data_IF_193414478409
#
_entry.id   IF_193414478409
#
_cell.length_a   1.000
_cell.length_b   1.000
_cell.length_c   1.000
_cell.angle_alpha   90.00
_cell.angle_beta   90.00
_cell.angle_gamma   90.00
#
_symmetry.space_group_name_H-M   'P 1'
#
loop_
_entity.id
_entity.type
_entity.pdbx_description
1 polymer ?
#
# COMPACT_ATOMS: atom_id res chain seq x y z
N UNK A 1 -11.34 -37.21 5.75
CA UNK A 1 -10.20 -37.30 4.85
C UNK A 1 -10.08 -35.72 3.79
N UNK A 2 -10.88 -35.12 4.18
CA UNK A 2 -10.69 -33.81 3.45
C UNK A 2 -9.75 -32.82 3.90
N UNK A 3 -9.49 -33.00 5.52
CA UNK A 3 -8.15 -32.40 5.79
C UNK A 3 -6.56 -32.87 5.69
N UNK A 4 -6.73 -33.87 5.15
CA UNK A 4 -5.43 -34.37 4.96
C UNK A 4 -5.17 -34.26 2.95
N UNK A 5 -6.11 -33.96 2.50
CA UNK A 5 -5.97 -33.84 0.96
C UNK A 5 -5.96 -32.19 0.87
N UNK A 6 -6.60 -31.47 1.88
CA UNK A 6 -6.08 -29.96 2.09
C UNK A 6 -4.53 -29.59 2.66
N UNK A 7 -4.17 -30.47 3.51
CA UNK A 7 -2.34 -30.05 3.51
C UNK A 7 -1.66 -30.89 2.71
N UNK A 8 -1.67 -32.27 1.82
CA UNK A 8 -1.14 -31.93 0.81
C UNK A 8 -1.12 -31.43 -0.55
N UNK A 9 -1.91 -31.01 -0.61
CA UNK A 9 -2.73 -29.89 -2.02
C UNK A 9 -1.85 -28.70 -1.47
N UNK A 10 -1.44 -28.16 -0.21
CA UNK A 10 -0.67 -26.81 -0.02
C UNK A 10 0.77 -27.53 -0.18
N UNK A 11 1.00 -28.44 0.37
CA UNK A 11 3.03 -28.69 0.50
C UNK A 11 2.94 -28.86 -1.09
N UNK A 12 2.29 -29.58 -1.52
CA UNK A 12 2.39 -29.36 -3.53
C UNK A 12 2.86 -28.26 -4.11
N UNK A 13 1.60 -27.37 -3.34
CA UNK A 13 1.92 -25.71 -4.30
C UNK A 13 3.28 -25.32 -3.84
N UNK A 14 3.93 -25.58 -1.88
CA UNK A 14 5.38 -24.75 -1.94
C UNK A 14 6.14 -25.64 -3.03
N UNK A 15 5.87 -26.38 -2.86
CA UNK A 15 6.87 -27.35 -3.76
C UNK A 15 7.38 -27.00 -5.48
N UNK A 16 6.09 -26.74 -6.00
CA UNK A 16 6.21 -26.07 -7.19
C UNK A 16 6.33 -24.60 -7.69
N UNK A 17 6.82 -23.81 -6.52
CA UNK A 17 6.88 -22.36 -6.07
C UNK A 17 8.92 -22.47 -5.78
N UNK A 18 9.05 -23.43 -5.83
CA UNK A 18 10.63 -22.99 -5.61
C UNK A 18 11.62 -23.48 -6.78
N UNK A 19 10.98 -24.09 -7.94
CA UNK A 19 11.44 -23.54 -9.04
C UNK A 19 12.00 -22.23 -10.20
N UNK A 20 11.19 -21.74 -9.61
CA UNK A 20 11.04 -20.61 -10.83
C UNK A 20 12.42 -19.19 -10.34
N UNK A 21 13.43 -20.08 -9.66
CA UNK A 21 14.48 -19.24 -9.69
C UNK A 21 15.53 -19.56 -10.76
N UNK A 22 15.24 -18.70 -12.06
CA UNK A 22 16.39 -18.92 -13.16
C UNK A 22 17.83 -18.31 -12.44
N UNK A 23 18.70 -18.70 -12.60
CA UNK A 23 19.98 -18.18 -11.69
C UNK A 23 20.42 -17.45 -12.78
N UNK A 24 20.22 -17.40 -13.89
CA UNK A 24 20.19 -16.69 -14.98
C UNK A 24 18.96 -16.01 -15.88
N UNK A 25 18.92 -14.61 -15.21
CA UNK A 25 17.72 -13.83 -15.48
C UNK A 25 18.62 -13.37 -16.84
N UNK A 26 17.55 -13.05 -18.12
CA UNK A 26 18.08 -12.21 -19.40
C UNK A 26 18.55 -11.07 -19.38
N UNK A 27 17.23 -10.12 -18.27
CA UNK A 27 18.03 -8.85 -17.72
C UNK A 27 17.72 -9.18 -16.37
N UNK A 28 18.94 -8.39 -15.73
CA UNK A 28 19.43 -8.31 -14.30
C UNK A 28 19.28 -7.03 -13.61
N UNK A 29 18.32 -6.32 -13.05
CA UNK A 29 17.98 -5.04 -12.85
C UNK A 29 18.43 -4.77 -11.04
N UNK A 30 19.41 -4.17 -10.27
CA UNK A 30 19.62 -4.28 -9.39
C UNK A 30 19.88 -2.63 -8.72
N UNK A 31 18.26 -2.39 -7.75
CA UNK A 31 18.35 -1.34 -7.47
C UNK A 31 19.43 -1.21 -6.40
N UNK A 32 20.30 -0.27 -6.25
CA UNK A 32 21.00 -0.09 -4.61
C UNK A 32 20.23 0.96 -3.53
N UNK A 33 21.10 0.84 -2.66
CA UNK A 33 20.15 2.13 -1.65
C UNK A 33 20.27 3.20 -1.96
N UNK A 34 21.03 3.86 -2.68
CA UNK A 34 21.13 4.86 -3.62
C UNK A 34 19.90 5.11 -4.39
N UNK A 35 19.58 4.31 -5.00
CA UNK A 35 17.99 3.82 -5.86
C UNK A 35 16.82 4.37 -4.99
N UNK A 36 17.00 3.17 -3.72
CA UNK A 36 15.51 2.79 -3.14
C UNK A 36 15.42 4.38 -2.34
N UNK A 37 16.23 5.12 -2.00
CA UNK A 37 16.03 6.62 -1.42
C UNK A 37 15.61 7.33 -2.33
N UNK A 38 16.27 7.63 -3.85
CA UNK A 38 15.61 8.24 -4.65
C UNK A 38 14.07 7.72 -4.70
N UNK A 39 13.64 6.37 -4.90
CA UNK A 39 12.37 6.39 -5.27
C UNK A 39 11.43 6.68 -3.69
N UNK A 40 12.06 6.56 -2.66
CA UNK A 40 11.34 7.17 -1.48
C UNK A 40 10.93 8.55 -1.63
N UNK A 41 11.85 9.09 -1.56
CA UNK A 41 11.79 10.81 -2.02
C UNK A 41 10.49 10.89 -2.88
N UNK A 42 10.90 10.84 -4.55
CA UNK A 42 9.70 10.64 -5.16
C UNK A 42 8.48 10.36 -4.43
N UNK A 43 8.51 9.04 -4.07
CA UNK A 43 7.24 8.37 -3.73
C UNK A 43 6.23 9.89 -2.04
N UNK A 44 7.31 10.19 -1.63
CA UNK A 44 6.65 11.01 -0.69
C UNK A 44 6.36 12.38 -1.08
N UNK A 45 7.07 12.80 -2.31
CA UNK A 45 6.43 14.13 -3.21
C UNK A 45 4.62 13.91 -3.91
N UNK A 46 4.83 12.69 -4.06
CA UNK A 46 3.49 11.95 -4.60
C UNK A 46 2.89 12.04 -3.80
N UNK A 47 3.17 11.29 -2.53
CA UNK A 47 1.80 11.69 -1.33
C UNK A 47 1.71 12.51 -1.20
N UNK A 48 2.35 13.72 -0.74
CA UNK A 48 1.77 14.82 -0.21
C UNK A 48 1.47 15.24 -1.24
N UNK A 49 1.55 15.66 -2.81
CA UNK A 49 0.48 15.96 -3.77
C UNK A 49 -0.91 15.17 -3.38
N UNK A 50 -0.84 14.18 -3.41
CA UNK A 50 -2.57 13.46 -3.42
C UNK A 50 -3.26 13.56 -2.39
N UNK A 51 -2.26 13.89 -0.83
CA UNK A 51 -3.10 14.29 0.59
C UNK A 51 -3.56 15.43 0.48
N UNK A 52 -2.90 16.47 -0.16
CA UNK A 52 -2.97 17.77 -0.36
C UNK A 52 -4.53 17.95 -1.40
N UNK A 53 -4.79 17.35 -2.48
CA UNK A 53 -5.94 17.29 -2.90
C UNK A 53 -6.95 16.39 -2.66
N UNK A 54 -6.89 15.71 -1.26
CA UNK A 54 -8.05 14.65 -0.82
C UNK A 54 -8.51 16.24 0.04
N UNK A 55 -9.88 16.47 -0.68
CA UNK A 55 -10.85 17.22 -0.18
C UNK A 55 -11.36 16.33 1.38
N UNK A 56 -11.08 17.15 2.46
CA UNK A 56 -11.73 16.89 3.83
C UNK A 56 -13.39 17.24 3.66
N UNK A 57 -14.18 15.90 3.62
CA UNK A 57 -15.46 16.44 3.64
C UNK A 57 -15.74 17.62 4.88
N UNK A 58 -16.73 17.96 4.97
CA UNK A 58 -17.36 18.83 6.34
C UNK A 58 -17.77 18.41 7.24
N UNK A 59 -18.03 18.71 8.40
CA UNK A 59 -18.42 17.34 9.53
C UNK A 59 -19.37 18.56 10.29
N UNK A 60 -20.61 17.90 9.95
CA UNK A 60 -22.03 18.56 10.78
C UNK A 60 -22.35 17.91 11.35
N UNK A 61 -22.67 17.92 12.75
CA UNK A 61 -23.40 17.01 13.66
C UNK A 61 -24.42 18.09 15.08
N UNK A 62 -24.79 17.37 15.85
CA UNK A 62 -26.05 18.24 16.83
C UNK A 62 -25.27 17.46 17.99
N UNK A 63 -24.96 18.08 18.95
CA UNK A 63 -25.25 17.37 20.54
C UNK A 63 -25.24 17.89 21.51
N UNK A 64 -26.71 17.31 21.83
CA UNK A 64 -27.91 18.32 22.99
C UNK A 64 -28.71 19.16 22.09
N UNK A 65 -28.73 20.51 22.63
CA UNK A 65 -29.27 21.65 22.27
C UNK A 65 -28.08 22.56 21.31
N UNK A 66 -26.91 22.01 21.00
CA UNK A 66 -25.86 22.65 20.25
C UNK A 66 -25.48 21.64 19.42
N UNK A 67 -25.76 22.72 17.77
CA UNK A 67 -25.04 22.58 16.53
C UNK A 67 -23.83 22.82 16.38
N UNK A 68 -23.11 21.86 15.66
CA UNK A 68 -21.47 22.46 15.09
C UNK A 68 -21.84 22.13 13.29
N UNK A 69 -21.11 22.99 12.57
CA UNK A 69 -20.90 22.84 11.31
C UNK A 69 -19.04 22.94 11.37
N UNK A 70 -18.58 22.65 10.76
CA UNK A 70 -16.90 22.00 10.31
C UNK A 70 -16.34 22.41 8.95
N UNK A 71 -16.66 23.66 8.60
CA UNK A 71 -16.50 23.63 7.21
C UNK A 71 -15.18 24.39 6.46
N UNK A 72 -15.01 23.61 5.34
CA UNK A 72 -13.57 24.34 4.84
C UNK A 72 -12.14 23.88 4.88
N UNK A 73 -12.18 22.82 5.08
CA UNK A 73 -11.21 22.05 5.74
C UNK A 73 -9.89 22.59 4.24
N UNK A 74 -8.94 23.02 4.34
CA UNK A 74 -7.84 22.90 3.66
C UNK A 74 -6.53 22.25 3.97
N UNK A 75 -5.68 21.33 3.92
CA UNK A 75 -4.61 20.94 4.25
C UNK A 75 -3.51 21.73 3.37
N UNK A 76 -2.94 22.66 4.71
CA UNK A 76 -1.72 23.68 3.98
C UNK A 76 -0.38 22.93 3.62
N UNK A 77 0.17 23.07 2.80
CA UNK A 77 1.34 22.72 2.01
C UNK A 77 2.33 22.64 3.11
#
# INVERSE_FOLDING_TARGET
MQRVTFFVSIFLIVLLTNGTHSKNPGLKSRITSNGLNYAVNVALDVLSKDITNKAIPDQHDKSGSVSYDITGHHTEP
#
